data_IF_590012536937
#
_entry.id   IF_590012536937
#
_cell.length_a   1.000
_cell.length_b   1.000
_cell.length_c   1.000
_cell.angle_alpha   90.00
_cell.angle_beta   90.00
_cell.angle_gamma   90.00
#
_symmetry.space_group_name_H-M   'P 1'
#
loop_
_entity.id
_entity.type
_entity.pdbx_description
1 polymer ?
#
# COMPACT_ATOMS: atom_id res chain seq x y z
N UNK A 1 13.11 24.34 3.42
CA UNK A 1 11.80 24.11 2.75
C UNK A 1 11.73 22.86 1.70
N UNK A 2 11.23 21.89 2.02
CA UNK A 2 11.10 21.26 0.73
C UNK A 2 9.50 21.59 0.66
N UNK A 3 9.15 21.53 -1.01
CA UNK A 3 8.42 21.62 -1.25
C UNK A 3 7.00 20.69 -1.65
N UNK A 4 6.53 20.58 -1.00
CA UNK A 4 5.80 18.84 -0.76
C UNK A 4 3.90 19.57 -0.79
N UNK A 5 3.77 18.61 -2.24
CA UNK A 5 2.86 18.40 -2.70
C UNK A 5 1.41 17.62 -2.50
N UNK A 6 0.46 17.95 -2.22
CA UNK A 6 -0.77 16.50 -2.60
C UNK A 6 -0.18 15.60 -3.53
N UNK A 7 -0.88 13.89 -3.30
CA UNK A 7 -0.74 13.05 -4.33
C UNK A 7 -1.50 13.37 -5.53
N UNK A 8 -1.10 13.39 -6.22
CA UNK A 8 -2.24 13.58 -7.78
C UNK A 8 -1.73 12.26 -8.53
N UNK A 9 -2.61 11.80 -9.33
CA UNK A 9 -2.57 10.62 -10.46
C UNK A 9 -1.44 10.99 -11.04
N UNK A 10 -1.51 11.53 -11.66
CA UNK A 10 0.23 12.44 -12.94
C UNK A 10 1.25 12.19 -11.92
N UNK A 11 1.14 12.04 -10.54
CA UNK A 11 2.82 12.01 -9.90
C UNK A 11 3.40 10.39 -10.05
N UNK A 12 2.52 9.92 -9.97
CA UNK A 12 3.19 8.01 -11.07
C UNK A 12 4.10 8.23 -11.80
N UNK A 13 4.18 9.04 -12.48
CA UNK A 13 5.22 9.47 -13.45
C UNK A 13 6.15 9.36 -13.66
N UNK A 14 6.59 10.00 -12.09
CA UNK A 14 8.13 10.51 -11.53
C UNK A 14 8.10 9.68 -10.68
N UNK A 15 7.48 9.10 -9.50
CA UNK A 15 7.33 8.39 -7.86
C UNK A 15 7.89 7.25 -8.63
N UNK A 16 7.38 6.53 -9.67
CA UNK A 16 7.41 4.99 -10.21
C UNK A 16 8.94 5.07 -10.27
N UNK A 17 9.85 5.94 -11.04
CA UNK A 17 11.54 5.18 -11.14
C UNK A 17 12.43 4.88 -10.13
N UNK A 18 11.80 6.29 -9.05
CA UNK A 18 12.46 6.42 -7.78
C UNK A 18 12.51 5.33 -6.71
N UNK A 19 10.83 4.73 -7.04
CA UNK A 19 10.39 3.55 -6.17
C UNK A 19 11.18 2.07 -6.87
N UNK A 20 11.45 2.16 -8.11
CA UNK A 20 11.92 0.83 -8.96
C UNK A 20 13.04 0.83 -8.69
N UNK A 21 14.04 1.83 -8.29
CA UNK A 21 15.20 2.12 -8.02
C UNK A 21 15.67 1.81 -6.69
N UNK A 22 15.09 2.53 -5.77
CA UNK A 22 14.96 1.99 -4.38
C UNK A 22 14.60 0.84 -4.12
N UNK A 23 13.79 -0.01 -4.93
CA UNK A 23 13.64 -1.57 -4.46
C UNK A 23 13.09 -1.92 -3.24
N UNK A 24 12.10 -1.03 -2.13
CA UNK A 24 12.13 -1.15 -0.79
C UNK A 24 10.69 -2.03 -0.97
N UNK A 25 10.74 -3.26 0.29
CA UNK A 25 9.63 -4.51 0.21
C UNK A 25 8.67 -3.88 1.25
N UNK A 26 7.94 -2.34 1.60
CA UNK A 26 7.10 -1.79 2.71
C UNK A 26 5.90 -1.43 1.66
N UNK A 27 4.94 -2.14 1.87
CA UNK A 27 3.79 -1.74 1.05
C UNK A 27 3.39 -0.44 1.09
N UNK A 28 4.33 0.42 2.08
CA UNK A 28 3.89 1.95 1.29
C UNK A 28 4.58 2.95 0.65
N UNK A 29 5.97 1.99 0.08
CA UNK A 29 6.65 2.02 -0.59
C UNK A 29 5.96 2.18 -2.47
N UNK A 30 4.57 1.92 -2.63
CA UNK A 30 3.85 1.63 -3.56
C UNK A 30 2.85 3.27 -3.99
N UNK A 31 3.05 3.51 -5.52
CA UNK A 31 2.09 4.47 -5.95
C UNK A 31 0.97 4.21 -5.60
N UNK A 32 0.13 2.99 -5.96
CA UNK A 32 -0.90 2.90 -5.57
C UNK A 32 -1.64 3.39 -4.23
N UNK A 33 -0.86 2.48 -3.47
CA UNK A 33 -1.14 3.04 -1.72
C UNK A 33 -0.55 4.62 -1.22
N UNK A 34 -0.21 5.34 -1.77
CA UNK A 34 0.85 6.53 -1.53
C UNK A 34 -1.07 7.48 -2.24
N UNK A 35 -1.22 6.88 -3.41
CA UNK A 35 -2.47 7.84 -3.82
C UNK A 35 -3.61 7.21 -3.43
N UNK A 36 -4.14 6.33 -3.40
CA UNK A 36 -5.43 5.75 -2.33
C UNK A 36 -5.25 6.21 -1.18
N UNK A 37 -4.45 6.32 -0.06
CA UNK A 37 -4.98 6.52 0.92
C UNK A 37 -4.52 8.04 1.47
N UNK A 38 -4.10 9.07 0.26
CA UNK A 38 -3.41 10.49 0.68
C UNK A 38 -4.68 11.01 1.32
N UNK A 39 -5.98 11.06 1.01
CA UNK A 39 -6.68 12.23 1.99
C UNK A 39 -6.82 11.19 3.40
N UNK A 40 -6.60 10.58 3.63
CA UNK A 40 -6.79 9.46 5.09
C UNK A 40 -5.97 9.95 6.25
N UNK A 41 -4.03 9.83 5.08
CA UNK A 41 -2.99 10.05 5.99
C UNK A 41 -2.18 11.22 5.69
N UNK A 42 -3.22 12.41 4.63
CA UNK A 42 -3.02 13.70 4.28
C UNK A 42 -1.52 13.37 3.55
N UNK A 43 -1.07 12.44 2.67
CA UNK A 43 -0.01 12.20 2.41
C UNK A 43 0.27 13.08 2.00
N UNK A 44 1.49 13.68 1.71
CA UNK A 44 2.39 14.98 0.68
C UNK A 44 3.93 13.84 0.16
N UNK A 45 3.84 14.57 -0.90
CA UNK A 45 5.29 13.71 -1.35
C UNK A 45 6.05 15.10 -2.04
N UNK A 46 6.99 14.84 -2.10
CA UNK A 46 8.11 16.05 -3.06
C UNK A 46 9.45 14.93 -3.33
N UNK A 47 9.68 15.60 -4.76
CA UNK A 47 11.52 14.65 -5.14
C UNK A 47 12.46 16.11 -4.60
N UNK A 48 13.62 15.60 -3.69
CA UNK A 48 14.71 16.12 -3.35
C UNK A 48 15.44 15.08 -3.93
N UNK A 49 16.26 15.65 -4.32
CA UNK A 49 17.91 15.47 -5.17
C UNK A 49 16.81 14.13 -6.17
N UNK A 50 17.63 12.56 -5.73
CA UNK A 50 17.05 11.25 -6.33
C UNK A 50 16.64 10.46 -5.62
N UNK A 51 15.38 11.33 -4.59
CA UNK A 51 14.82 10.04 -3.82
C UNK A 51 13.42 11.18 -3.50
N UNK A 52 12.55 10.17 -3.60
CA UNK A 52 10.79 10.35 -3.30
C UNK A 52 11.18 10.82 -1.61
N UNK A 53 10.87 11.77 -1.46
CA UNK A 53 10.03 11.82 0.43
C UNK A 53 8.84 12.52 0.24
N UNK A 54 8.67 11.27 1.72
CA UNK A 54 6.62 11.42 2.01
C UNK A 54 6.47 12.08 3.28
N UNK A 55 5.41 12.61 3.44
CA UNK A 55 5.23 12.96 4.94
C UNK A 55 3.42 12.62 5.22
N UNK A 56 2.98 12.23 5.83
CA UNK A 56 1.56 11.97 6.39
C UNK A 56 1.49 12.47 7.81
N UNK A 57 0.28 12.42 7.90
CA UNK A 57 -0.36 12.59 9.20
C UNK A 57 -1.40 11.17 9.98
N UNK A 58 -0.92 10.67 11.30
CA UNK A 58 -1.39 9.92 11.77
C UNK A 58 -1.82 10.20 13.39
N UNK A 59 -3.49 9.92 13.70
CA UNK A 59 -3.03 10.66 14.74
C UNK A 59 -2.93 11.94 15.89
N UNK A 60 -2.85 12.68 14.50
CA UNK A 60 -2.82 14.31 14.89
C UNK A 60 -1.16 14.52 14.62
N UNK A 61 -0.08 12.88 14.70
CA UNK A 61 1.25 13.60 15.13
C UNK A 61 1.74 13.13 13.49
N UNK A 62 2.78 14.06 12.72
CA UNK A 62 3.00 14.14 11.62
C UNK A 62 4.15 13.19 11.47
N UNK A 63 4.49 12.12 10.39
CA UNK A 63 5.48 11.14 10.48
C UNK A 63 5.92 11.05 8.95
N UNK A 64 7.47 10.64 8.76
CA UNK A 64 7.86 10.89 7.17
C UNK A 64 8.27 9.28 6.89
N UNK A 65 8.00 8.94 5.69
CA UNK A 65 8.77 7.53 4.95
C UNK A 65 10.40 8.03 5.05
N UNK A 66 11.10 6.42 5.49
CA UNK A 66 12.38 6.67 5.27
C UNK A 66 12.78 7.03 3.51
N UNK A 67 13.63 7.68 3.16
CA UNK A 67 13.46 8.49 1.59
C UNK A 67 14.09 7.06 0.72
N UNK A 68 12.87 7.27 -0.16
CA UNK A 68 13.32 5.82 -1.63
C UNK A 68 13.46 6.90 -2.36
N UNK A 69 14.65 6.05 -3.14
CA UNK A 69 15.57 6.65 -4.69
C UNK A 69 17.02 5.98 -4.35
N UNK A 70 17.94 6.75 -5.00
CA UNK A 70 18.97 6.57 -5.12
C UNK A 70 20.23 7.63 -4.54
N UNK A 71 21.30 7.09 -3.83
CA UNK A 71 22.60 7.86 -3.44
C UNK A 71 22.81 7.37 -2.16
N UNK A 72 23.26 9.12 -1.16
CA UNK A 72 23.32 9.45 0.13
C UNK A 72 22.50 9.73 0.49
N UNK A 73 21.22 8.96 1.82
CA UNK A 73 20.30 9.56 2.16
C UNK A 73 20.34 10.44 3.22
N UNK A 74 21.80 10.45 3.37
CA UNK A 74 21.68 11.75 4.78
C UNK A 74 21.71 13.02 4.79
N UNK A 75 21.80 13.71 3.44
CA UNK A 75 21.33 15.55 3.30
C UNK A 75 20.23 15.18 3.52
N UNK A 76 19.22 14.44 3.28
CA UNK A 76 17.38 14.05 2.60
C UNK A 76 17.06 14.01 4.03
N UNK A 77 17.68 13.17 4.62
CA UNK A 77 17.01 13.27 5.98
C UNK A 77 17.05 14.50 7.29
N UNK A 78 18.04 14.99 6.86
CA UNK A 78 18.71 16.52 7.80
C UNK A 78 17.92 17.15 7.02
N UNK A 79 17.37 17.44 5.71
CA UNK A 79 16.39 18.30 5.41
C UNK A 79 14.90 18.01 5.80
N UNK A 80 14.90 16.25 5.90
CA UNK A 80 13.25 16.15 6.43
C UNK A 80 13.32 16.54 7.99
N UNK A 81 14.41 16.96 8.81
CA UNK A 81 14.35 17.36 10.55
C UNK A 81 14.21 18.61 10.00
N UNK A 82 15.09 19.10 9.36
CA UNK A 82 14.73 21.03 9.31
C UNK A 82 13.40 21.23 8.81
N UNK A 83 12.51 20.33 8.13
CA UNK A 83 11.46 20.64 7.71
C UNK A 83 10.16 20.60 9.17
N UNK A 84 10.33 19.51 9.74
CA UNK A 84 9.71 18.96 11.00
C UNK A 84 9.76 19.95 11.81
N UNK A 85 11.07 20.95 12.29
CA UNK A 85 11.58 21.56 13.09
C UNK A 85 10.96 23.10 12.69
N UNK A 86 10.84 23.28 11.89
CA UNK A 86 10.02 24.39 10.80
C UNK A 86 8.93 24.53 11.24
N UNK A 87 8.29 23.32 11.27
CA UNK A 87 6.51 23.12 11.51
C UNK A 87 6.11 22.66 12.72
N UNK A 88 7.50 22.96 13.81
CA UNK A 88 7.06 22.69 15.53
C UNK A 88 6.52 21.63 16.03
N UNK A 89 6.82 20.64 15.25
CA UNK A 89 6.80 18.96 15.00
C UNK A 89 8.17 18.33 16.08
N UNK A 90 7.68 16.66 16.29
CA UNK A 90 8.60 16.14 16.43
C UNK A 90 9.14 15.15 14.87
N UNK A 91 10.15 15.17 14.83
CA UNK A 91 11.06 14.17 13.68
C UNK A 91 11.04 12.78 13.84
N UNK A 92 9.63 12.61 13.38
CA UNK A 92 9.43 10.68 13.67
C UNK A 92 9.59 9.94 11.78
N UNK A 93 10.62 9.40 11.64
CA UNK A 93 11.10 8.50 10.63
C UNK A 93 10.67 7.13 10.36
N UNK A 94 9.83 6.53 9.59
CA UNK A 94 9.13 4.93 9.47
C UNK A 94 10.16 4.48 8.91
N UNK A 95 10.74 3.27 9.31
CA UNK A 95 11.86 2.55 8.66
C UNK A 95 11.72 1.09 8.99
N UNK A 96 12.18 0.54 7.50
CA UNK A 96 12.86 -0.92 7.64
C UNK A 96 13.36 -1.79 8.86
N UNK A 97 13.47 -3.05 8.98
CA UNK A 97 14.22 -3.28 9.68
C UNK A 97 15.88 -3.46 8.90
N UNK A 98 16.01 -3.56 7.88
CA UNK A 98 16.86 -2.96 6.99
C UNK A 98 17.55 -2.05 6.97
N UNK A 99 16.64 -0.41 6.86
CA UNK A 99 17.14 0.96 6.90
C UNK A 99 17.46 0.92 8.96
N UNK A 100 16.85 0.34 9.41
CA UNK A 100 17.25 0.96 11.10
C UNK A 100 18.63 0.82 11.20
N UNK A 101 19.55 0.21 10.39
CA UNK A 101 21.17 -0.62 10.76
C UNK A 101 21.80 0.82 9.97
N UNK A 102 21.12 1.20 9.07
CA UNK A 102 21.58 2.49 8.19
C UNK A 102 21.37 3.58 8.68
N UNK A 103 20.46 3.33 9.20
CA UNK A 103 20.08 5.33 10.14
C UNK A 103 20.75 4.92 11.26
N UNK A 104 21.77 4.15 12.11
CA UNK A 104 22.24 4.22 13.23
C UNK A 104 23.38 4.50 12.77
N UNK A 105 23.94 4.01 11.44
CA UNK A 105 25.09 4.51 11.06
C UNK A 105 25.88 6.00 10.59
N UNK A 106 24.43 6.52 10.20
CA UNK A 106 24.46 7.82 9.48
C UNK A 106 23.84 8.75 10.26
N UNK A 107 23.41 8.32 11.59
CA UNK A 107 22.77 9.29 13.03
C UNK A 107 22.95 8.61 13.69
N UNK A 108 24.45 8.25 14.60
CA UNK A 108 24.61 7.80 15.58
C UNK A 108 24.09 8.17 17.01
N UNK A 109 23.38 7.79 18.00
CA UNK A 109 22.76 7.94 18.94
C UNK A 109 21.60 8.68 19.10
N UNK A 110 20.91 9.48 17.84
CA UNK A 110 20.56 10.23 17.43
C UNK A 110 18.66 10.03 17.27
N UNK A 111 18.23 8.91 17.05
CA UNK A 111 17.01 8.15 17.29
C UNK A 111 16.43 7.32 18.16
N UNK A 112 15.34 7.56 18.95
CA UNK A 112 14.84 6.38 19.49
C UNK A 112 13.88 5.57 18.53
N UNK A 113 14.24 4.04 18.81
CA UNK A 113 13.36 3.15 17.81
C UNK A 113 12.29 2.50 18.78
N UNK A 114 11.39 2.31 18.17
CA UNK A 114 9.98 1.76 18.78
C UNK A 114 9.32 1.21 17.92
N UNK A 115 8.60 -0.22 18.25
CA UNK A 115 8.05 -1.01 17.08
C UNK A 115 6.67 -0.97 16.98
N UNK A 116 6.09 -0.67 15.79
CA UNK A 116 4.67 -0.61 15.47
C UNK A 116 4.33 -1.99 14.81
N UNK A 117 3.51 -3.20 16.03
CA UNK A 117 3.36 -4.44 15.49
C UNK A 117 2.00 -4.10 14.52
N UNK A 118 0.98 -3.64 14.88
CA UNK A 118 0.17 -3.24 13.86
C UNK A 118 0.14 -2.63 11.86
N UNK A 119 1.49 -2.15 12.46
CA UNK A 119 1.91 -1.93 10.99
C UNK A 119 2.72 -2.54 10.24
N UNK A 120 3.21 -4.00 10.32
CA UNK A 120 4.04 -4.72 9.66
C UNK A 120 3.32 -5.62 8.97
N UNK A 121 3.70 -5.37 7.67
CA UNK A 121 3.33 -6.04 6.26
C UNK A 121 3.55 -7.80 6.59
N UNK A 122 2.73 -8.52 5.82
CA UNK A 122 2.55 -9.72 5.65
C UNK A 122 2.91 -10.22 4.67
N UNK A 123 4.36 -10.37 4.59
CA UNK A 123 5.12 -11.06 3.06
C UNK A 123 4.65 -12.95 2.88
N UNK A 124 4.35 -13.08 1.77
CA UNK A 124 4.32 -14.41 1.45
C UNK A 124 4.55 -15.44 0.43
N UNK A 125 5.14 -16.29 0.48
CA UNK A 125 5.96 -16.92 -0.43
C UNK A 125 4.79 -17.46 -1.70
N UNK A 126 5.04 -16.76 -3.08
CA UNK A 126 3.94 -16.76 -4.43
C UNK A 126 3.49 -18.46 -4.87
N UNK A 127 5.04 -19.21 -4.43
CA UNK A 127 4.90 -20.52 -4.62
C UNK A 127 3.85 -21.03 -4.55
N UNK A 128 3.99 -21.25 -2.28
CA UNK A 128 2.89 -21.93 -1.57
C UNK A 128 1.42 -20.97 -1.71
N UNK A 129 1.25 -20.20 -1.96
CA UNK A 129 0.17 -19.46 -2.08
C UNK A 129 -0.76 -19.68 -2.83
N UNK A 130 0.27 -20.32 -4.65
CA UNK A 130 -0.84 -20.55 -5.59
C UNK A 130 -0.87 -22.20 -5.10
N UNK A 131 0.61 -22.66 -4.85
CA UNK A 131 0.27 -24.03 -5.09
C UNK A 131 -0.50 -24.99 -3.49
N UNK A 132 -0.75 -24.05 -2.33
CA UNK A 132 -1.30 -24.43 -1.07
C UNK A 132 -0.72 -25.91 -0.84
N UNK A 133 0.99 -25.82 -1.37
CA UNK A 133 1.44 -26.84 -0.56
C UNK A 133 1.97 -27.34 0.47
N UNK A 134 1.96 -28.27 0.82
CA UNK A 134 2.66 -29.33 2.53
C UNK A 134 0.98 -28.99 3.54
N UNK A 135 1.48 -29.31 4.77
CA UNK A 135 0.50 -29.96 6.03
C UNK A 135 -0.05 -28.25 6.44
N UNK A 136 1.19 -27.23 6.63
CA UNK A 136 0.14 -25.76 6.87
C UNK A 136 -1.34 -25.57 6.02
N UNK A 137 -0.72 -25.77 5.04
CA UNK A 137 -2.41 -25.22 4.38
C UNK A 137 -3.51 -26.00 3.98
N UNK A 138 -3.53 -27.45 4.36
CA UNK A 138 -4.62 -28.19 4.39
C UNK A 138 -5.62 -27.81 4.68
N UNK A 139 -5.92 -27.10 5.27
CA UNK A 139 -7.02 -26.10 5.83
C UNK A 139 -7.80 -25.61 4.68
N UNK A 140 -7.05 -24.71 4.16
CA UNK A 140 -7.00 -23.67 2.55
C UNK A 140 -7.04 -24.83 1.15
N UNK A 141 -6.67 -25.95 1.15
CA UNK A 141 -7.19 -26.70 0.40
C UNK A 141 -8.37 -27.21 0.53
N UNK A 142 -8.99 -27.57 1.61
CA UNK A 142 -10.28 -28.03 1.84
C UNK A 142 -10.95 -26.78 1.48
N UNK A 143 -11.05 -25.83 1.93
CA UNK A 143 -11.88 -24.73 1.82
C UNK A 143 -12.10 -24.56 -0.01
N UNK A 144 -10.80 -24.36 -0.55
CA UNK A 144 -10.93 -24.35 -2.33
C UNK A 144 -11.80 -25.49 -2.37
N UNK A 145 -11.73 -26.48 -2.44
CA UNK A 145 -12.28 -28.27 -2.88
C UNK A 145 -13.96 -27.66 -2.45
N UNK A 146 -13.86 -27.59 -1.19
CA UNK A 146 -15.18 -27.59 -1.09
C UNK A 146 -15.89 -26.60 -2.10
N UNK A 147 -15.79 -25.24 -1.90
CA UNK A 147 -16.09 -24.55 -2.68
C UNK A 147 -15.94 -24.82 -4.60
N UNK A 148 -15.13 -25.30 -4.57
CA UNK A 148 -15.21 -25.94 -6.09
C UNK A 148 -15.84 -26.88 -6.41
N UNK A 149 -16.25 -27.75 -5.65
CA UNK A 149 -17.44 -28.74 -5.36
C UNK A 149 -19.22 -28.40 -5.03
N UNK A 150 -19.44 -27.29 -4.15
CA UNK A 150 -20.60 -26.98 -4.29
C UNK A 150 -21.44 -25.96 -4.75
N UNK A 151 -20.39 -25.25 -5.69
CA UNK A 151 -20.90 -23.61 -6.45
C UNK A 151 -20.40 -24.27 -7.83
N UNK A 152 -21.54 -23.66 -8.54
CA UNK A 152 -21.12 -23.38 -10.05
C UNK A 152 -20.65 -22.06 -10.01
N UNK A 153 -19.23 -22.14 -10.48
CA UNK A 153 -18.35 -21.18 -10.55
C UNK A 153 -17.47 -20.20 -11.56
N UNK A 154 -17.02 -19.18 -12.00
CA UNK A 154 -15.85 -18.93 -12.68
C UNK A 154 -15.48 -18.22 -12.16
N UNK A 155 -13.83 -18.07 -12.77
CA UNK A 155 -12.92 -16.59 -12.17
C UNK A 155 -12.96 -15.73 -13.24
N UNK A 156 -12.43 -14.86 -13.76
CA UNK A 156 -12.47 -13.56 -14.89
C UNK A 156 -11.19 -12.53 -14.05
N UNK A 157 -10.66 -12.13 -15.27
CA UNK A 157 -9.81 -11.04 -14.67
C UNK A 157 -10.58 -9.80 -14.99
N UNK A 158 -10.12 -8.88 -13.60
CA UNK A 158 -10.60 -7.93 -13.99
C UNK A 158 -10.33 -6.89 -15.40
N UNK A 159 -11.39 -6.33 -16.17
CA UNK A 159 -10.92 -5.34 -16.79
C UNK A 159 -12.17 -4.27 -17.04
N UNK A 160 -12.20 -3.42 -17.73
CA UNK A 160 -12.92 -2.28 -17.82
C UNK A 160 -14.16 -2.55 -18.27
N UNK A 161 -14.45 -3.93 -18.68
CA UNK A 161 -16.09 -4.35 -18.66
C UNK A 161 -17.10 -5.16 -17.26
N UNK A 162 -16.00 -5.47 -16.29
CA UNK A 162 -15.92 -6.29 -15.32
C UNK A 162 -15.94 -5.10 -13.95
N UNK A 163 -15.62 -4.29 -14.26
CA UNK A 163 -15.14 -3.20 -12.91
C UNK A 163 -16.47 -3.16 -12.45
N UNK A 164 -17.50 -2.09 -12.90
CA UNK A 164 -18.36 -2.00 -12.30
C UNK A 164 -19.49 -2.77 -11.65
N UNK A 165 -19.14 -4.51 -11.85
CA UNK A 165 -20.10 -5.27 -11.35
C UNK A 165 -19.13 -6.04 -9.92
N UNK A 166 -17.94 -5.60 -9.97
CA UNK A 166 -16.69 -5.63 -8.85
C UNK A 166 -16.72 -4.43 -7.81
N UNK A 167 -16.99 -3.37 -8.16
CA UNK A 167 -17.95 -1.82 -7.67
C UNK A 167 -19.06 -2.46 -6.68
N UNK A 168 -20.52 -2.79 -7.26
CA UNK A 168 -21.38 -3.08 -6.97
C UNK A 168 -21.59 -4.39 -6.20
N UNK A 169 -20.45 -5.03 -5.73
CA UNK A 169 -20.26 -5.91 -4.61
C UNK A 169 -19.74 -5.60 -3.89
N UNK A 170 -18.57 -4.71 -4.17
CA UNK A 170 -17.92 -3.71 -2.83
C UNK A 170 -19.24 -2.96 -2.10
N UNK A 171 -19.91 -2.35 -2.98
CA UNK A 171 -20.91 -1.29 -2.31
C UNK A 171 -22.23 -2.07 -1.22
N UNK A 172 -22.13 -3.22 -1.96
CA UNK A 172 -23.28 -3.87 -1.21
C UNK A 172 -22.32 -4.86 0.57
N UNK A 173 -21.17 -5.11 -0.18
CA UNK A 173 -20.26 -6.03 1.44
C UNK A 173 -20.67 -4.76 2.34
N UNK A 174 -20.38 -3.29 2.07
CA UNK A 174 -20.09 -2.09 2.88
C UNK A 174 -21.23 -2.04 3.47
N UNK A 175 -22.34 -2.00 2.41
CA UNK A 175 -23.77 -1.66 3.42
C UNK A 175 -24.39 -3.28 4.23
N UNK A 176 -23.75 -4.19 4.10
CA UNK A 176 -24.24 -5.61 4.96
C UNK A 176 -23.48 -5.62 6.56
N UNK A 177 -21.85 -4.84 6.01
CA UNK A 177 -20.88 -4.51 7.17
C UNK A 177 -21.08 -3.35 8.05
N UNK A 178 -22.29 -2.53 7.99
CA UNK A 178 -22.29 -1.40 8.31
C UNK A 178 -21.18 -0.54 8.35
N UNK A 179 -20.70 0.03 7.26
CA UNK A 179 -19.54 0.60 6.96
C UNK A 179 -19.54 2.36 7.83
N UNK A 180 -20.43 2.84 7.70
CA UNK A 180 -21.27 4.06 8.12
C UNK A 180 -21.14 4.63 9.58
N UNK A 181 -20.90 3.21 10.59
CA UNK A 181 -20.47 3.47 11.76
C UNK A 181 -18.76 3.14 12.34
N UNK A 182 -17.98 2.79 11.63
CA UNK A 182 -16.56 2.18 11.44
C UNK A 182 -15.80 3.27 10.67
N UNK A 183 -14.72 3.95 11.46
CA UNK A 183 -14.29 5.15 10.59
C UNK A 183 -13.10 4.38 9.52
N UNK A 184 -12.41 3.45 10.20
CA UNK A 184 -11.86 2.66 9.59
C UNK A 184 -12.73 1.74 8.25
N UNK A 185 -13.22 1.35 7.72
CA UNK A 185 -14.59 0.78 7.13
C UNK A 185 -14.37 1.77 5.51
N UNK A 186 -14.59 2.97 6.62
CA UNK A 186 -15.22 4.50 5.63
C UNK A 186 -13.90 4.72 4.86
N UNK A 187 -12.54 5.14 5.58
CA UNK A 187 -11.57 5.28 5.15
C UNK A 187 -11.10 4.12 4.05
N UNK A 188 -10.71 3.09 4.03
CA UNK A 188 -11.20 1.65 3.21
C UNK A 188 -11.67 2.01 2.34
N UNK A 189 -13.22 2.71 2.65
CA UNK A 189 -14.08 2.60 1.11
C UNK A 189 -13.55 3.61 0.02
N UNK A 190 -13.12 4.43 0.37
CA UNK A 190 -12.45 5.90 -0.24
C UNK A 190 -11.40 5.02 -0.78
N UNK A 191 -10.38 4.48 -0.37
CA UNK A 191 -9.05 4.08 -0.97
C UNK A 191 -9.26 3.42 -1.94
N UNK A 192 -10.29 2.05 -1.59
CA UNK A 192 -10.89 1.38 -3.17
C UNK A 192 -11.41 1.98 -3.92
N UNK A 193 -12.18 3.04 -3.50
CA UNK A 193 -12.96 3.31 -4.72
C UNK A 193 -12.02 4.28 -5.22
N UNK A 194 -10.58 5.21 -4.96
CA UNK A 194 -10.13 5.71 -6.09
C UNK A 194 -9.47 4.44 -6.56
N UNK A 195 -8.78 3.50 -6.71
CA UNK A 195 -7.96 2.49 -7.01
C UNK A 195 -9.43 1.66 -8.04
N UNK A 196 -10.75 1.69 -8.15
CA UNK A 196 -11.40 1.68 -9.10
C UNK A 196 -11.77 2.46 -10.11
N UNK A 197 -11.87 3.75 -9.70
CA UNK A 197 -11.84 5.20 -10.39
C UNK A 197 -10.30 5.39 -11.37
N UNK A 198 -9.40 4.79 -10.68
CA UNK A 198 -8.30 5.20 -11.45
C UNK A 198 -7.58 3.38 -11.85
N UNK A 199 -8.41 2.55 -12.26
CA UNK A 199 -8.02 1.27 -12.37
C UNK A 199 -6.68 1.64 -13.35
N UNK A 200 -6.89 1.66 -14.50
CA UNK A 200 -5.82 1.32 -15.69
C UNK A 200 -4.79 2.40 -15.40
N UNK A 201 -4.90 3.39 -15.09
CA UNK A 201 -3.85 4.63 -14.68
C UNK A 201 -2.79 4.12 -13.76
N UNK A 202 -3.03 3.47 -12.81
CA UNK A 202 -2.36 3.14 -11.83
C UNK A 202 -1.73 1.72 -12.14
N UNK A 203 -2.33 1.09 -13.71
CA UNK A 203 -1.89 -0.11 -13.86
C UNK A 203 -2.23 -1.19 -12.52
N UNK A 204 -3.08 -0.84 -11.99
CA UNK A 204 -3.57 -1.84 -11.67
C UNK A 204 -3.94 -3.67 -12.40
N UNK A 205 -3.74 -4.57 -11.92
CA UNK A 205 -4.57 -6.27 -12.49
C UNK A 205 -5.08 -6.87 -11.06
N UNK A 206 -6.33 -7.43 -11.63
CA UNK A 206 -7.05 -8.43 -10.71
C UNK A 206 -7.72 -9.43 -10.95
N UNK A 207 -8.73 -10.16 -10.14
CA UNK A 207 -9.35 -11.12 -10.71
C UNK A 207 -10.88 -10.75 -9.62
N UNK A 208 -11.74 -11.91 -10.28
CA UNK A 208 -13.22 -11.82 -10.07
C UNK A 208 -13.41 -13.38 -9.70
N UNK A 209 -14.29 -13.41 -8.96
CA UNK A 209 -14.97 -14.67 -8.62
C UNK A 209 -16.66 -14.65 -8.73
N UNK A 210 -17.60 -15.37 -10.11
CA UNK A 210 -18.85 -15.40 -9.93
C UNK A 210 -19.09 -16.78 -9.38
N UNK A 211 -19.98 -16.74 -8.59
CA UNK A 211 -20.72 -18.15 -8.43
C UNK A 211 -22.37 -17.51 -8.29
N UNK A 212 -23.19 -18.37 -9.24
CA UNK A 212 -24.63 -18.61 -9.65
C UNK A 212 -24.51 -16.99 -10.16
N UNK A 213 -23.98 -16.76 -10.87
CA UNK A 213 -23.72 -15.52 -12.37
C UNK A 213 -23.98 -14.75 -11.26
N UNK A 214 -23.51 -14.18 -10.43
CA UNK A 214 -22.93 -12.91 -9.63
C UNK A 214 -21.60 -12.87 -9.21
N UNK A 215 -21.04 -11.36 -9.00
CA UNK A 215 -19.83 -11.41 -8.46
C UNK A 215 -19.67 -11.51 -6.74
N UNK A 216 -18.36 -12.48 -6.46
CA UNK A 216 -19.51 -12.61 -4.56
C UNK A 216 -17.97 -12.19 -3.85
N UNK A 217 -16.58 -12.17 -5.12
CA UNK A 217 -15.25 -11.85 -4.27
C UNK A 217 -14.59 -11.07 -5.80
N UNK A 218 -13.77 -10.19 -5.48
CA UNK A 218 -12.63 -9.48 -6.03
C UNK A 218 -11.37 -9.47 -5.22
N UNK A 219 -10.29 -8.99 -6.20
CA UNK A 219 -8.89 -8.76 -5.18
C UNK A 219 -8.16 -7.83 -6.83
N UNK A 220 -7.46 -6.92 -6.25
CA UNK A 220 -7.20 -6.36 -6.64
C UNK A 220 -5.68 -5.89 -6.37
N UNK A 221 -4.78 -5.79 -7.27
CA UNK A 221 -2.92 -5.75 -6.70
C UNK A 221 -1.89 -4.85 -8.00
N UNK A 222 -1.00 -4.52 -7.45
CA UNK A 222 0.13 -4.39 -8.53
C UNK A 222 1.74 -4.88 -8.05
N UNK A 223 2.69 -4.07 -8.99
CA UNK A 223 3.79 -4.64 -8.17
C UNK A 223 4.47 -3.73 -7.24
N UNK A 224 4.70 -4.34 -6.28
CA UNK A 224 6.10 -3.26 -5.14
C UNK A 224 7.20 -2.93 -6.02
N UNK A 225 7.37 -4.26 -5.87
CA UNK A 225 8.84 -3.53 -5.95
C UNK A 225 9.84 -5.00 -7.32
N UNK A 226 11.17 -4.92 -7.29
CA UNK A 226 11.66 -5.84 -8.86
C UNK A 226 11.30 -7.45 -8.39
N UNK A 227 10.60 -7.78 -6.71
CA UNK A 227 10.40 -9.76 -6.28
C UNK A 227 9.00 -9.71 -6.00
N UNK A 228 8.51 -8.57 -5.90
CA UNK A 228 7.35 -8.50 -4.51
C UNK A 228 6.33 -8.21 -5.36
N UNK A 229 4.59 -8.63 -4.99
CA UNK A 229 3.62 -8.40 -5.51
C UNK A 229 2.70 -7.77 -4.38
N UNK A 230 1.99 -6.47 -4.59
CA UNK A 230 1.09 -6.28 -3.34
C UNK A 230 -0.11 -6.69 -3.80
N UNK A 231 -0.95 -7.28 -3.04
CA UNK A 231 -2.45 -7.33 -2.71
C UNK A 231 -2.74 -6.11 -2.16
N UNK A 232 -3.68 -5.20 -2.52
CA UNK A 232 -4.27 -4.15 -2.33
C UNK A 232 -5.64 -4.04 -1.83
#
# INVERSE_FOLDING_TARGET
MIDFKEVEIEDKRWIDPLLATADMGGCQYNFTNLFAWANTYQYRVAQVEDFLVVKGILDGTQYYFYPAGQGDPQPVIERLAEDAADSDVEFVLVVSKENKAELNRLFPEKFELSEMRDSFDYVYDLEKLVTLSGKKYRGKRNHVNYFKKNYSWSFEQMTTENLDECWEMNAEWCKINKYMGDAQLTDEYYAVRRCFEHFEELGLDGGLLRAEGRVIAYTIGDKLNSDTYDIQ
#
